data_IF_381599027670
#
_entry.id   IF_381599027670
#
_cell.length_a   1.000
_cell.length_b   1.000
_cell.length_c   1.000
_cell.angle_alpha   90.00
_cell.angle_beta   90.00
_cell.angle_gamma   90.00
#
_symmetry.space_group_name_H-M   'P 1'
#
loop_
_entity.id
_entity.type
_entity.pdbx_description
1 polymer ?
#
# COMPACT_ATOMS: atom_id res chain seq x y z
N UNK A 1 15.09 -8.45 13.57
CA UNK A 1 14.53 -7.57 13.89
C UNK A 1 14.19 -6.76 12.49
N UNK A 2 13.53 -6.52 11.78
CA UNK A 2 13.65 -5.59 10.60
C UNK A 2 14.45 -4.05 11.04
N UNK A 3 15.24 -3.74 10.46
CA UNK A 3 16.30 -2.38 10.23
C UNK A 3 15.66 -1.54 10.57
N UNK A 4 14.69 -0.95 10.16
CA UNK A 4 13.49 -0.22 9.75
C UNK A 4 13.13 -0.18 10.95
N UNK A 5 12.15 -1.38 11.75
CA UNK A 5 11.60 -1.07 12.70
C UNK A 5 12.35 -0.70 13.69
N UNK A 6 13.94 -1.25 14.13
CA UNK A 6 14.53 -1.00 14.85
C UNK A 6 15.03 0.46 14.61
N UNK A 7 14.90 1.33 13.93
CA UNK A 7 15.12 3.06 13.48
C UNK A 7 14.06 3.81 13.40
N UNK A 8 12.82 3.14 13.80
CA UNK A 8 11.39 3.72 14.13
C UNK A 8 11.11 4.58 12.02
N UNK A 9 11.69 4.09 11.78
CA UNK A 9 11.36 4.08 9.78
C UNK A 9 12.68 5.43 8.82
N UNK A 10 13.58 5.15 9.91
CA UNK A 10 14.46 6.55 9.05
C UNK A 10 15.76 5.31 8.78
N UNK A 11 15.75 5.38 7.00
CA UNK A 11 16.89 5.10 6.56
C UNK A 11 18.25 5.34 6.91
N UNK A 12 19.18 4.43 7.36
CA UNK A 12 20.31 4.77 8.02
C UNK A 12 21.49 4.41 6.72
N UNK A 13 22.37 4.52 6.76
CA UNK A 13 23.24 4.47 5.14
C UNK A 13 23.39 3.38 4.06
N UNK A 14 23.59 2.05 5.24
CA UNK A 14 23.51 0.96 4.53
C UNK A 14 21.92 0.43 4.01
N UNK A 15 20.68 0.55 4.92
CA UNK A 15 19.46 0.58 4.78
C UNK A 15 18.83 1.36 3.60
N UNK A 16 19.58 2.67 3.20
CA UNK A 16 19.25 3.35 2.15
C UNK A 16 19.91 3.05 1.12
N UNK A 17 21.52 2.42 1.11
CA UNK A 17 21.80 1.82 -0.11
C UNK A 17 21.13 0.27 -0.96
N UNK A 18 20.45 -0.68 0.16
CA UNK A 18 19.71 -1.19 -0.20
C UNK A 18 18.50 -0.98 -0.68
N UNK A 19 17.70 0.52 -0.13
CA UNK A 19 16.30 0.57 -0.66
C UNK A 19 16.26 1.32 -1.70
N UNK A 20 18.09 2.22 -2.05
CA UNK A 20 17.93 2.65 -3.23
C UNK A 20 17.87 1.90 -4.32
N UNK A 21 18.92 0.18 -4.63
CA UNK A 21 18.79 -0.70 -5.30
C UNK A 21 17.68 -1.07 -5.57
N UNK A 22 16.80 -1.67 -4.64
CA UNK A 22 15.72 -2.23 -5.17
C UNK A 22 14.85 -1.16 -6.01
N UNK A 23 14.32 -0.04 -5.07
CA UNK A 23 13.83 1.30 -6.44
C UNK A 23 14.64 1.22 -7.73
N UNK A 24 15.49 1.62 -7.82
CA UNK A 24 15.98 1.40 -9.30
C UNK A 24 15.22 0.25 -9.99
N UNK A 25 15.42 -1.16 -9.56
CA UNK A 25 15.53 -2.64 -9.84
C UNK A 25 14.09 -2.55 -10.33
N UNK A 26 13.23 -1.60 -8.82
CA UNK A 26 11.70 -1.61 -9.28
C UNK A 26 10.91 -0.57 -10.88
N UNK A 27 12.22 0.38 -10.57
CA UNK A 27 12.32 1.70 -11.68
C UNK A 27 12.21 1.07 -13.29
N UNK A 28 13.56 0.09 -13.22
CA UNK A 28 13.73 -0.38 -14.22
C UNK A 28 12.18 -1.43 -15.09
N UNK A 29 11.95 -2.16 -14.24
CA UNK A 29 10.85 -3.34 -14.47
C UNK A 29 9.36 -2.24 -14.86
N UNK A 30 9.34 -1.17 -14.24
CA UNK A 30 8.20 -0.08 -14.77
C UNK A 30 8.04 0.24 -16.18
N UNK A 31 9.79 0.96 -16.64
CA UNK A 31 10.33 1.50 -17.53
C UNK A 31 10.21 0.93 -19.14
N UNK A 32 10.95 -0.90 -18.62
CA UNK A 32 11.08 -1.55 -19.64
C UNK A 32 9.68 -2.84 -19.05
N UNK A 33 8.62 -2.23 -19.78
CA UNK A 33 7.38 -3.55 -19.97
C UNK A 33 8.38 -4.57 -20.60
N UNK A 34 8.10 -5.77 -19.69
CA UNK A 34 8.81 -6.85 -20.53
C UNK A 34 8.68 -7.05 -21.69
N UNK A 35 9.38 -7.32 -22.74
CA UNK A 35 8.87 -7.65 -24.03
C UNK A 35 8.19 -9.42 -24.03
N UNK A 36 6.97 -9.69 -23.95
CA UNK A 36 6.49 -10.81 -23.27
C UNK A 36 5.79 -10.60 -25.40
N UNK A 37 7.63 -12.09 -25.58
CA UNK A 37 7.81 -12.88 -26.45
C UNK A 37 5.86 -13.97 -25.87
N UNK A 38 5.46 -13.29 -27.38
CA UNK A 38 3.62 -13.90 -27.58
C UNK A 38 4.13 -15.66 -27.15
N UNK A 39 3.42 -15.94 -26.37
CA UNK A 39 3.31 -17.72 -25.78
C UNK A 39 1.58 -17.64 -25.21
N UNK A 40 0.57 -18.17 -25.90
CA UNK A 40 -0.73 -18.16 -25.49
C UNK A 40 -1.26 -17.88 -23.91
N UNK A 41 -2.44 -17.44 -24.36
CA UNK A 41 -3.92 -17.68 -23.00
C UNK A 41 -3.48 -17.08 -22.06
N UNK A 42 -2.41 -16.23 -21.47
CA UNK A 42 -2.20 -16.03 -20.05
C UNK A 42 -3.65 -14.86 -19.71
N UNK A 43 -4.60 -14.55 -20.57
CA UNK A 43 -5.97 -13.20 -20.92
C UNK A 43 -7.08 -14.68 -19.91
N UNK A 44 -6.76 -15.00 -20.76
CA UNK A 44 -8.45 -16.33 -20.85
C UNK A 44 -8.87 -17.45 -19.19
N UNK A 45 -6.88 -16.95 -19.06
CA UNK A 45 -6.91 -17.96 -17.51
C UNK A 45 -7.23 -17.02 -16.45
N UNK A 46 -6.61 -15.85 -16.62
CA UNK A 46 -6.36 -14.83 -15.42
C UNK A 46 -8.36 -14.27 -15.09
N UNK A 47 -9.32 -14.52 -16.29
CA UNK A 47 -10.41 -14.30 -16.40
C UNK A 47 -11.27 -15.35 -15.39
N UNK A 48 -10.98 -16.37 -15.33
CA UNK A 48 -11.05 -17.36 -15.22
C UNK A 48 -10.92 -17.73 -13.55
N UNK A 49 -10.08 -17.03 -12.64
CA UNK A 49 -9.53 -16.88 -11.54
C UNK A 49 -9.66 -16.01 -10.49
N UNK A 50 -9.85 -14.76 -11.21
CA UNK A 50 -10.39 -13.68 -10.49
C UNK A 50 -12.32 -13.20 -10.15
N UNK A 51 -12.19 -13.46 -9.06
CA UNK A 51 -13.65 -13.14 -8.47
C UNK A 51 -14.02 -11.69 -7.93
N UNK A 52 -13.82 -10.57 -8.30
CA UNK A 52 -14.39 -9.08 -7.73
C UNK A 52 -15.58 -9.86 -6.51
N UNK A 53 -16.51 -10.44 -6.67
CA UNK A 53 -18.05 -10.30 -6.01
C UNK A 53 -17.33 -11.61 -4.45
N UNK A 54 -16.41 -12.45 -4.69
CA UNK A 54 -15.67 -13.49 -3.70
C UNK A 54 -15.15 -12.29 -2.77
N UNK A 55 -14.32 -11.40 -3.12
CA UNK A 55 -13.68 -10.31 -2.15
C UNK A 55 -14.65 -10.18 -0.70
N UNK A 56 -14.15 -10.45 0.38
CA UNK A 56 -15.00 -10.94 1.61
C UNK A 56 -14.76 -8.90 1.60
N UNK A 57 -16.11 -8.06 2.43
CA UNK A 57 -15.64 -7.05 3.19
C UNK A 57 -16.04 -7.12 4.71
N UNK A 58 -14.56 -7.13 5.43
CA UNK A 58 -15.05 -7.92 6.80
C UNK A 58 -15.74 -6.38 7.69
N UNK A 59 -17.09 -7.48 8.16
CA UNK A 59 -17.95 -6.25 8.97
C UNK A 59 -17.70 -6.26 10.51
N UNK A 60 -16.55 -7.19 10.61
CA UNK A 60 -16.60 -6.93 12.48
C UNK A 60 -16.24 -5.46 13.38
N UNK A 61 -16.33 -5.48 14.23
CA UNK A 61 -15.95 -4.62 15.14
C UNK A 61 -14.49 -3.73 15.06
N UNK A 62 -13.82 -4.96 14.61
CA UNK A 62 -12.12 -4.37 14.53
C UNK A 62 -12.13 -3.63 13.14
N UNK A 63 -12.67 -4.27 12.02
CA UNK A 63 -13.03 -4.07 10.27
C UNK A 63 -13.56 -2.46 10.18
N UNK A 64 -14.86 -2.44 11.17
CA UNK A 64 -15.78 -0.93 11.13
C UNK A 64 -15.12 0.51 11.59
N UNK A 65 -14.05 -0.41 13.02
CA UNK A 65 -13.55 0.95 13.76
C UNK A 65 -12.35 1.22 12.69
N UNK A 66 -11.71 0.50 11.91
CA UNK A 66 -10.74 0.84 10.95
C UNK A 66 -11.25 1.80 10.09
N UNK A 67 -12.86 1.62 9.53
CA UNK A 67 -13.49 2.33 8.11
C UNK A 67 -13.78 3.49 9.29
N UNK A 68 -13.98 3.56 10.57
CA UNK A 68 -14.95 4.90 10.49
C UNK A 68 -13.20 5.52 11.27
N UNK A 69 -12.31 5.10 11.54
CA UNK A 69 -10.97 5.73 11.86
C UNK A 69 -10.44 6.79 10.53
N UNK A 70 -10.58 5.81 9.14
CA UNK A 70 -10.53 5.91 7.95
C UNK A 70 -10.85 7.61 7.44
N UNK A 71 -12.59 7.08 7.18
CA UNK A 71 -13.12 7.69 7.00
C UNK A 71 -13.46 9.32 7.85
N UNK A 72 -13.02 9.33 9.03
CA UNK A 72 -12.50 10.81 10.21
C UNK A 72 -12.17 11.49 10.06
N UNK A 73 -10.91 11.10 9.44
CA UNK A 73 -9.66 11.54 9.19
C UNK A 73 -8.96 11.87 7.97
N UNK A 74 -9.72 11.76 6.83
CA UNK A 74 -9.07 11.50 5.37
C UNK A 74 -10.05 12.34 4.60
N UNK A 75 -9.34 12.57 3.18
CA UNK A 75 -10.34 12.85 1.96
C UNK A 75 -10.72 12.11 1.38
N UNK A 76 -12.00 11.88 0.73
CA UNK A 76 -12.40 11.26 -0.12
C UNK A 76 -11.08 10.04 -0.89
N UNK A 77 -10.75 10.97 -1.96
CA UNK A 77 -9.60 10.43 -2.15
C UNK A 77 -8.80 9.71 -1.98
N UNK A 78 -8.07 9.40 -0.80
CA UNK A 78 -7.60 8.61 0.47
C UNK A 78 -8.44 7.56 1.04
N UNK A 79 -9.66 7.90 1.33
CA UNK A 79 -10.50 6.55 1.64
C UNK A 79 -10.79 5.65 0.40
N UNK A 80 -11.16 5.95 -0.83
CA UNK A 80 -11.41 5.03 -1.51
C UNK A 80 -9.78 4.47 -2.18
N UNK A 81 -8.92 5.50 -1.77
CA UNK A 81 -7.20 4.51 -2.57
C UNK A 81 -6.93 3.32 -1.24
N UNK A 82 -7.51 3.67 0.00
CA UNK A 82 -7.30 2.61 0.64
C UNK A 82 -8.22 1.36 1.04
N UNK A 83 -9.79 1.44 0.11
CA UNK A 83 -10.79 0.52 -0.82
C UNK A 83 -10.04 -0.37 -1.66
N UNK A 84 -9.57 0.76 -2.76
CA UNK A 84 -9.00 0.17 -3.64
C UNK A 84 -7.86 -0.88 -3.67
N UNK A 85 -7.11 -0.19 -2.58
CA UNK A 85 -5.72 -0.84 -2.19
C UNK A 85 -6.03 -2.34 -1.60
N UNK A 86 -6.81 -2.87 -0.66
CA UNK A 86 -7.38 -3.64 0.14
C UNK A 86 -7.58 -4.66 -1.41
N UNK A 87 -8.90 -4.11 -2.49
CA UNK A 87 -9.42 -4.83 -3.35
C UNK A 87 -8.53 -5.41 -4.45
N UNK A 88 -7.24 -4.11 -4.64
CA UNK A 88 -6.04 -4.84 -5.38
C UNK A 88 -5.40 -5.76 -4.82
N UNK A 89 -4.87 -5.81 -3.69
CA UNK A 89 -4.19 -6.92 -2.83
C UNK A 89 -5.01 -8.06 -3.00
N UNK A 90 -6.49 -8.30 -2.60
CA UNK A 90 -6.98 -9.26 -2.82
C UNK A 90 -7.16 -9.72 -3.92
N UNK A 91 -7.30 -9.78 -5.16
CA UNK A 91 -7.39 -10.01 -6.50
C UNK A 91 -5.64 -10.35 -6.35
N UNK A 92 -4.86 -9.87 -6.52
CA UNK A 92 -3.26 -10.24 -6.34
C UNK A 92 -3.23 -11.84 -5.71
N UNK A 93 -3.73 -11.41 -4.27
CA UNK A 93 -3.77 -12.71 -3.91
C UNK A 93 -4.52 -14.02 -4.64
N UNK A 94 -5.72 -13.52 -5.21
CA UNK A 94 -6.44 -14.57 -6.10
C UNK A 94 -5.88 -15.54 -6.68
N UNK A 95 -5.01 -14.45 -7.51
CA UNK A 95 -3.56 -15.05 -9.27
C UNK A 95 -2.60 -15.85 -8.03
N UNK A 96 -2.38 -15.40 -7.23
CA UNK A 96 -0.50 -16.01 -6.58
C UNK A 96 -0.90 -16.83 -5.59
N UNK A 97 -2.64 -17.07 -5.36
CA UNK A 97 -3.11 -18.05 -4.04
C UNK A 97 -2.24 -18.53 -2.91
N UNK A 98 -1.50 -17.64 -2.26
CA UNK A 98 -0.73 -17.40 -1.05
C UNK A 98 -1.57 -17.29 0.44
N UNK A 99 -1.73 -17.83 1.32
CA UNK A 99 -2.56 -17.48 2.63
C UNK A 99 -2.41 -15.91 2.84
N UNK A 100 -3.38 -15.49 3.35
CA UNK A 100 -3.42 -13.90 4.05
C UNK A 100 -4.71 -14.02 4.27
N UNK A 101 -5.25 -13.40 5.36
CA UNK A 101 -5.89 -13.29 6.63
C UNK A 101 -6.96 -11.79 5.79
N UNK A 102 -8.10 -12.09 5.15
CA UNK A 102 -9.01 -11.11 4.85
C UNK A 102 -9.01 -9.87 5.66
N UNK A 103 -9.20 -10.31 7.02
CA UNK A 103 -9.61 -9.28 7.76
C UNK A 103 -8.40 -8.32 8.44
N UNK A 104 -7.38 -9.32 8.51
CA UNK A 104 -5.98 -8.29 8.68
C UNK A 104 -5.55 -7.51 8.04
N UNK A 105 -5.62 -8.26 6.46
CA UNK A 105 -5.31 -7.31 4.95
C UNK A 105 -6.15 -5.75 4.75
N UNK A 106 -7.74 -6.12 5.33
CA UNK A 106 -8.63 -5.26 4.81
C UNK A 106 -8.64 -3.99 6.43
N UNK A 107 -8.01 -4.32 7.20
CA UNK A 107 -8.05 -2.96 8.44
C UNK A 107 -6.79 -2.82 8.40
N UNK A 108 -5.33 -3.63 7.63
CA UNK A 108 -4.15 -2.71 7.81
C UNK A 108 -4.94 -1.88 6.48
N UNK A 109 -5.12 -1.78 4.81
CA UNK A 109 -5.35 -1.16 4.19
C UNK A 109 -6.44 -0.15 4.53
N UNK A 110 -7.34 0.07 5.14
CA UNK A 110 -7.91 0.95 5.93
C UNK A 110 -6.93 1.98 6.94
N UNK A 111 -6.07 1.62 7.39
CA UNK A 111 -5.31 2.45 8.86
C UNK A 111 -3.89 2.84 7.98
N UNK A 112 -3.19 2.10 6.77
CA UNK A 112 -1.85 2.58 6.12
C UNK A 112 -1.19 3.47 6.14
N UNK A 113 -2.67 4.52 5.46
CA UNK A 113 -2.32 5.84 5.13
C UNK A 113 -2.61 7.14 5.97
N UNK A 114 -3.48 6.78 7.34
CA UNK A 114 -3.92 7.21 8.41
C UNK A 114 -2.62 8.39 9.06
N UNK A 115 -1.30 8.00 8.67
CA UNK A 115 -0.46 9.07 8.84
C UNK A 115 -0.34 10.49 8.09
N UNK A 116 -0.87 10.42 6.41
CA UNK A 116 -1.22 11.02 5.82
C UNK A 116 -2.20 11.75 5.60
N UNK A 117 -2.73 12.28 6.94
CA UNK A 117 -3.92 12.92 6.89
C UNK A 117 -3.26 14.15 7.92
N UNK A 118 -3.90 15.35 7.85
CA UNK A 118 -3.88 16.55 8.64
C UNK A 118 -3.82 16.30 9.72
N UNK A 119 -4.72 15.19 10.58
CA UNK A 119 -4.94 14.97 12.00
C UNK A 119 -3.87 14.46 12.48
N UNK A 120 -3.17 13.48 12.01
CA UNK A 120 -2.09 12.57 12.08
C UNK A 120 -0.75 12.53 12.11
N UNK A 121 -1.05 13.00 10.55
CA UNK A 121 0.64 13.30 10.45
C UNK A 121 1.41 13.85 11.32
N UNK A 122 2.82 13.59 11.97
CA UNK A 122 3.62 14.08 12.38
C UNK A 122 3.09 13.47 13.82
N UNK A 123 1.96 13.02 14.68
CA UNK A 123 1.65 12.83 15.54
C UNK A 123 3.01 11.40 16.73
N UNK A 124 3.24 11.20 15.85
CA UNK A 124 4.11 10.01 17.07
C UNK A 124 5.91 10.81 16.57
N UNK A 125 5.93 11.20 17.95
CA UNK A 125 7.38 12.31 17.65
C UNK A 125 8.56 11.14 18.00
N UNK A 126 8.86 9.80 18.22
CA UNK A 126 9.46 8.72 18.03
C UNK A 126 9.72 8.65 16.30
N UNK A 127 9.07 8.68 15.81
CA UNK A 127 8.73 8.38 14.09
C UNK A 127 9.54 9.23 13.51
N UNK A 128 10.03 8.29 12.26
CA UNK A 128 10.47 9.18 11.37
C UNK A 128 10.22 8.96 10.09
N UNK A 129 9.04 8.39 9.62
CA UNK A 129 8.31 8.09 8.74
C UNK A 129 6.36 7.95 8.88
N UNK A 130 5.97 8.22 8.05
CA UNK A 130 4.21 7.87 8.22
C UNK A 130 3.76 7.34 8.66
N UNK A 131 4.20 6.18 8.14
CA UNK A 131 3.70 4.52 8.60
C UNK A 131 3.87 4.53 10.06
N UNK A 132 5.20 5.01 10.99
CA UNK A 132 4.47 5.06 12.46
C UNK A 132 3.39 6.20 12.88
N UNK A 133 3.73 7.49 12.42
CA UNK A 133 2.59 8.02 12.54
C UNK A 133 0.69 7.53 12.40
N UNK A 134 0.77 6.47 11.23
CA UNK A 134 -0.32 6.07 10.89
C UNK A 134 -0.75 4.50 12.06
N UNK A 135 0.20 4.03 12.61
CA UNK A 135 0.38 2.73 13.39
C UNK A 135 0.38 3.60 14.66
N UNK A 136 0.96 4.88 15.16
CA UNK A 136 0.36 5.44 16.10
C UNK A 136 -0.97 5.96 17.05
N UNK A 137 -1.83 6.46 15.40
CA UNK A 137 -3.18 6.95 15.24
C UNK A 137 -3.78 5.94 15.06
N UNK A 138 -3.40 4.55 14.94
CA UNK A 138 -4.28 3.21 14.84
C UNK A 138 -4.50 2.22 16.09
N UNK A 139 -3.91 3.11 17.16
CA UNK A 139 -3.73 2.45 18.29
C UNK A 139 -5.10 2.39 19.25
N UNK A 140 -5.89 3.26 18.89
CA UNK A 140 -7.27 2.81 19.63
C UNK A 140 -8.08 1.53 18.28
N UNK A 141 -7.85 2.04 17.75
CA UNK A 141 -8.41 0.47 16.85
C UNK A 141 -7.67 -0.81 17.15
N UNK A 142 -6.43 -1.01 17.21
CA UNK A 142 -5.72 -2.23 17.57
C UNK A 142 -5.88 -2.72 18.52
N UNK A 143 -6.71 -1.76 19.58
CA UNK A 143 -6.41 -2.56 21.37
C UNK A 143 -8.25 -3.32 20.99
N UNK A 144 -8.70 -3.06 20.04
CA UNK A 144 -10.07 -3.86 20.25
C UNK A 144 -9.78 -5.43 19.42
N UNK A 145 -8.46 -5.65 19.17
CA UNK A 145 -7.89 -6.96 18.76
C UNK A 145 -7.03 -7.51 19.33
N UNK A 146 -6.82 -8.90 19.40
CA UNK A 146 -6.00 -9.91 20.23
C UNK A 146 -4.44 -9.53 19.46
N UNK A 147 -3.19 -9.09 20.66
CA UNK A 147 -2.11 -8.73 20.69
C UNK A 147 -1.17 -9.37 19.05
N UNK A 148 -1.43 -10.19 19.04
CA UNK A 148 -0.72 -11.26 17.61
C UNK A 148 -1.49 -10.64 16.56
N UNK A 149 -2.81 -10.35 16.37
CA UNK A 149 -3.59 -9.43 15.24
C UNK A 149 -3.31 -8.23 15.33
N UNK A 150 -3.23 -7.21 16.27
CA UNK A 150 -2.98 -6.19 16.44
C UNK A 150 -1.50 -5.50 15.92
N UNK A 151 -0.49 -6.73 16.22
CA UNK A 151 0.92 -6.75 15.52
C UNK A 151 0.79 -7.00 14.31
N UNK A 152 0.37 -7.99 13.65
CA UNK A 152 0.39 -8.31 12.16
C UNK A 152 -0.44 -7.19 11.26
N UNK A 153 -1.07 -6.23 11.74
CA UNK A 153 -1.47 -4.63 11.26
C UNK A 153 -0.81 -4.30 11.11
N UNK A 154 -0.47 -3.87 12.63
CA UNK A 154 1.43 -2.66 12.74
C UNK A 154 2.28 -3.15 11.78
N UNK A 155 3.07 -4.44 11.69
CA UNK A 155 3.54 -4.77 11.20
C UNK A 155 3.37 -4.45 9.55
N UNK A 156 2.61 -5.01 8.72
CA UNK A 156 1.85 -4.63 7.49
C UNK A 156 1.61 -2.96 7.11
N UNK A 157 1.66 -2.47 8.16
CA UNK A 157 1.63 -0.68 7.78
C UNK A 157 3.10 -0.29 7.92
N UNK A 158 4.19 -0.68 8.61
CA UNK A 158 5.19 -0.79 8.81
C UNK A 158 5.97 -0.54 7.33
N UNK A 159 5.74 -2.09 7.28
CA UNK A 159 6.46 -2.58 6.10
C UNK A 159 5.58 -2.78 4.51
N UNK A 160 4.51 -1.56 4.11
CA UNK A 160 3.51 -1.48 3.28
C UNK A 160 5.21 -0.11 2.16
N UNK A 161 5.30 -0.06 2.50
CA UNK A 161 6.23 1.41 1.97
C UNK A 161 7.76 0.95 1.43
N UNK A 162 7.62 -0.57 1.96
CA UNK A 162 8.80 -0.81 1.10
C UNK A 162 8.70 -1.57 -0.38
N UNK A 163 10.01 -0.90 -1.19
CA UNK A 163 9.65 -1.74 -2.48
C UNK A 163 9.39 -3.01 -2.94
N UNK A 164 10.06 -4.36 -1.66
CA UNK A 164 9.51 -5.23 -1.68
C UNK A 164 9.39 -5.73 -0.42
N UNK A 165 8.22 -6.61 -0.41
CA UNK A 165 7.65 -7.29 0.73
C UNK A 165 7.56 -8.64 0.36
N UNK A 166 9.13 -9.41 0.89
CA UNK A 166 8.82 -11.28 0.76
C UNK A 166 7.81 -11.57 1.48
N UNK A 167 6.44 -12.06 1.42
CA UNK A 167 5.47 -12.19 2.11
C UNK A 167 6.10 -13.61 3.53
N UNK A 168 7.04 -14.61 2.83
CA UNK A 168 7.49 -15.58 3.68
C UNK A 168 8.36 -14.78 5.25
N UNK A 169 9.21 -13.57 4.68
CA UNK A 169 9.42 -12.88 5.74
C UNK A 169 8.97 -12.08 6.75
N UNK A 170 7.62 -11.28 6.19
CA UNK A 170 7.06 -10.15 6.41
C UNK A 170 5.72 -10.71 6.96
N UNK A 171 4.79 -11.60 6.06
CA UNK A 171 3.58 -11.87 6.49
C UNK A 171 3.18 -11.88 5.16
N UNK A 172 2.13 -12.34 4.60
CA UNK A 172 1.55 -12.27 3.50
C UNK A 172 0.43 -10.84 3.06
N UNK A 173 -0.52 -11.20 4.36
CA UNK A 173 -0.86 -9.65 4.30
C UNK A 173 0.02 -8.31 4.09
N UNK A 174 1.25 -8.25 4.84
CA UNK A 174 2.16 -7.06 4.58
C UNK A 174 2.95 -7.02 2.90
N UNK A 175 2.59 -8.40 1.81
CA UNK A 175 3.37 -8.14 1.11
C UNK A 175 1.78 -7.65 0.18
N UNK A 176 0.80 -8.24 -0.06
CA UNK A 176 -0.57 -7.86 -0.67
C UNK A 176 -0.66 -6.38 0.27
N UNK A 177 -0.84 -6.28 0.90
CA UNK A 177 -0.94 -4.30 1.20
C UNK A 177 0.02 -3.42 0.26
N UNK A 178 1.18 -3.97 -0.15
CA UNK A 178 2.03 -3.41 -0.65
C UNK A 178 1.97 -3.34 -1.94
N UNK A 179 1.91 -4.64 -2.24
CA UNK A 179 1.33 -4.86 -3.60
C UNK A 179 0.01 -4.23 -4.43
N UNK A 180 -1.36 -4.04 -3.34
CA UNK A 180 -2.30 -3.28 -4.01
C UNK A 180 -2.29 -1.83 -3.91
N UNK A 181 -1.25 -1.05 -2.88
CA UNK A 181 -0.96 0.16 -2.78
C UNK A 181 -0.04 0.36 -4.17
N UNK A 182 1.05 -0.67 -4.58
CA UNK A 182 1.59 -0.52 -5.70
C UNK A 182 0.93 -0.05 -6.91
N UNK A 183 0.33 -1.17 -7.04
CA UNK A 183 -0.56 -1.42 -8.03
C UNK A 183 -1.94 -0.13 -8.35
N UNK A 184 -2.28 0.40 -7.16
CA UNK A 184 -3.07 1.47 -7.13
C UNK A 184 -2.23 3.34 -7.24
N UNK A 185 -0.50 3.09 -6.92
CA UNK A 185 0.11 4.24 -6.93
C UNK A 185 0.57 4.56 -8.33
N UNK A 186 1.16 3.38 -8.41
CA UNK A 186 2.78 3.15 -9.75
C UNK A 186 1.75 2.23 -10.91
N UNK A 187 1.13 1.47 -10.91
CA UNK A 187 0.74 1.04 -12.04
C UNK A 187 1.58 -0.62 -11.73
N UNK A 188 2.18 -1.18 -10.57
CA UNK A 188 2.82 -1.99 -10.52
C UNK A 188 1.56 -3.30 -10.35
N UNK A 189 1.88 -4.06 -11.55
CA UNK A 189 1.01 -5.21 -12.18
C UNK A 189 -0.21 -5.11 -12.75
N UNK A 190 -0.35 -3.63 -13.21
CA UNK A 190 -1.39 -3.23 -13.75
C UNK A 190 -2.01 -4.30 -15.21
N UNK A 191 -1.03 -5.18 -15.83
CA UNK A 191 -2.18 -5.94 -16.67
C UNK A 191 -2.42 -7.31 -16.11
N UNK A 192 -1.77 -7.33 -14.81
CA UNK A 192 -1.99 -9.11 -14.36
C UNK A 192 -3.58 -8.71 -13.65
N UNK A 193 -4.23 -7.43 -13.74
CA UNK A 193 -5.92 -7.30 -13.71
C UNK A 193 -6.21 -7.12 -15.08
N UNK A 194 -7.51 -7.75 -14.96
CA UNK A 194 -7.95 -7.79 -16.19
C UNK A 194 -8.76 -6.23 -16.40
N UNK A 195 -9.05 -5.85 -17.59
CA UNK A 195 -9.19 -4.27 -18.11
C UNK A 195 -10.71 -3.99 -17.26
N UNK A 196 -11.95 -5.12 -17.41
CA UNK A 196 -13.25 -4.90 -17.16
C UNK A 196 -13.07 -5.00 -15.61
N UNK A 197 -12.07 -5.78 -15.05
CA UNK A 197 -12.59 -6.00 -12.99
C UNK A 197 -11.95 -4.31 -12.78
N UNK A 198 -11.00 -3.95 -13.64
CA UNK A 198 -10.08 -2.55 -13.21
C UNK A 198 -11.17 -1.37 -13.44
N UNK A 199 -12.03 -1.38 -14.68
CA UNK A 199 -13.31 -0.68 -14.96
C UNK A 199 -14.10 -0.73 -13.71
N UNK A 200 -14.75 -2.07 -13.31
CA UNK A 200 -15.58 -2.11 -12.41
C UNK A 200 -14.77 -1.39 -10.76
N UNK A 201 -14.20 -1.79 -10.14
CA UNK A 201 -13.25 -1.07 -9.06
C UNK A 201 -13.09 0.51 -9.28
N UNK A 202 -12.47 0.89 -10.23
CA UNK A 202 -12.80 2.35 -10.37
C UNK A 202 -13.91 3.05 -10.60
N UNK A 203 -15.05 2.23 -11.18
CA UNK A 203 -16.44 2.82 -10.83
C UNK A 203 -16.94 2.47 -9.32
N UNK A 204 -16.80 1.85 -8.64
CA UNK A 204 -17.18 1.93 -7.22
C UNK A 204 -16.22 2.69 -6.23
N UNK A 205 -15.07 2.86 -6.40
CA UNK A 205 -14.20 3.51 -5.67
C UNK A 205 -13.74 4.31 -6.83
N UNK A 206 -13.92 5.65 -7.32
CA UNK A 206 -12.89 6.37 -7.91
C UNK A 206 -12.23 7.17 -7.46
N UNK A 207 -10.96 7.44 -8.27
CA UNK A 207 -9.66 7.69 -8.37
C UNK A 207 -9.39 9.45 -7.67
N UNK A 208 -10.92 10.13 -7.87
CA UNK A 208 -10.85 11.77 -7.42
C UNK A 208 -9.33 12.35 -7.98
N UNK A 209 -9.11 13.68 -7.16
CA UNK A 209 -7.38 13.93 -6.79
C UNK A 209 -6.45 13.23 -6.70
N UNK A 210 -6.30 12.20 -6.48
CA UNK A 210 -5.20 10.97 -6.05
C UNK A 210 -3.69 11.41 -6.41
N UNK A 211 -3.59 11.67 -7.27
CA UNK A 211 -2.38 11.85 -8.03
C UNK A 211 -1.66 12.87 -7.74
N UNK A 212 -2.24 14.22 -7.01
CA UNK A 212 -2.50 15.52 -6.61
C UNK A 212 -2.42 15.25 -4.98
N UNK A 213 -3.28 14.92 -4.43
CA UNK A 213 -2.71 14.52 -2.85
C UNK A 213 -1.77 13.88 -2.54
N UNK A 214 -1.22 12.75 -3.41
CA UNK A 214 -0.23 11.95 -2.65
C UNK A 214 1.16 12.79 -2.92
N UNK A 215 0.79 13.58 -4.05
CA UNK A 215 2.20 14.18 -4.61
C UNK A 215 2.61 15.56 -3.32
N UNK A 216 1.60 15.98 -3.01
CA UNK A 216 1.41 16.93 -1.77
C UNK A 216 1.81 16.27 -0.55
N UNK A 217 1.43 14.98 -0.11
CA UNK A 217 1.41 14.20 0.91
C UNK A 217 3.24 14.07 0.94
N UNK A 218 4.03 13.30 -0.04
CA UNK A 218 5.43 13.12 -0.24
C UNK A 218 6.15 14.48 -0.36
N UNK A 219 5.46 15.65 -0.91
CA UNK A 219 6.54 17.00 -0.78
C UNK A 219 6.38 17.35 1.10
N UNK A 220 5.66 17.66 1.85
CA UNK A 220 5.41 17.56 3.50
C UNK A 220 5.89 16.38 3.74
N UNK A 221 5.89 15.24 3.49
CA UNK A 221 6.48 14.16 4.23
C UNK A 221 8.24 14.05 4.41
N UNK A 222 8.73 14.61 3.07
CA UNK A 222 10.13 14.79 2.80
C UNK A 222 10.82 16.09 3.27
N UNK A 223 9.74 17.03 3.48
CA UNK A 223 10.34 18.50 4.50
C UNK A 223 10.16 18.04 6.05
N UNK A 224 9.78 17.30 6.50
CA UNK A 224 9.41 16.80 7.86
C UNK A 224 10.48 15.34 8.40
N UNK A 225 10.65 14.70 7.39
CA UNK A 225 11.41 13.38 7.66
C UNK A 225 12.50 13.52 6.12
N UNK A 226 13.47 13.83 6.22
CA UNK A 226 14.33 13.86 5.31
C UNK A 226 15.12 12.79 4.90
N UNK A 227 15.23 12.16 6.07
CA UNK A 227 15.67 10.58 5.88
C UNK A 227 14.71 9.04 5.97
N UNK A 228 13.34 9.65 5.84
CA UNK A 228 12.19 8.64 5.21
C UNK A 228 12.80 7.50 4.31
N UNK A 229 11.63 6.82 4.18
CA UNK A 229 11.50 6.03 2.57
C UNK A 229 11.09 6.86 1.33
N UNK A 230 9.90 7.30 1.72
CA UNK A 230 9.67 8.82 0.98
C UNK A 230 10.86 9.65 0.43
N UNK A 231 11.52 9.98 1.49
CA UNK A 231 12.54 10.86 0.48
C UNK A 231 13.64 10.30 -0.31
N UNK A 232 13.93 9.00 -0.13
CA UNK A 232 14.71 8.19 -1.03
C UNK A 232 14.00 7.85 -2.47
N UNK A 233 12.62 7.99 -1.94
CA UNK A 233 11.77 7.44 -3.18
C UNK A 233 11.51 8.76 -4.12
N UNK A 234 11.53 10.24 -3.34
CA UNK A 234 11.41 11.25 -3.94
C UNK A 234 12.61 12.09 -5.10
N UNK A 235 13.92 11.21 -4.18
CA UNK A 235 15.19 11.22 -5.02
C UNK A 235 15.45 10.69 -6.34
N UNK A 236 14.71 9.27 -6.49
CA UNK A 236 14.74 8.71 -7.13
C UNK A 236 13.25 8.75 -8.46
N UNK A 237 12.64 9.91 -8.37
CA UNK A 237 11.51 10.63 -9.52
C UNK A 237 10.10 9.84 -8.99
N UNK A 238 9.89 9.46 -8.03
CA UNK A 238 9.06 8.73 -7.21
C UNK A 238 7.48 9.42 -8.02
N UNK A 239 7.75 11.02 -7.62
CA UNK A 239 6.90 12.15 -8.33
C UNK A 239 5.96 11.89 -10.28
N UNK A 240 7.17 11.57 -10.01
CA UNK A 240 7.10 11.21 -12.04
C UNK A 240 6.60 9.87 -12.11
N UNK A 241 6.93 8.96 -11.21
CA UNK A 241 6.02 7.60 -11.51
C UNK A 241 4.73 7.55 -11.02
N UNK A 242 4.12 8.45 -10.05
CA UNK A 242 2.89 8.54 -9.66
C UNK A 242 2.04 9.37 -11.21
N UNK A 243 2.80 10.20 -11.55
CA UNK A 243 1.94 10.98 -12.48
C UNK A 243 1.87 10.14 -13.60
N UNK A 244 2.99 9.41 -13.67
CA UNK A 244 2.64 8.57 -15.15
C UNK A 244 1.76 7.31 -14.90
N UNK A 245 1.15 7.12 -13.75
CA UNK A 245 0.97 5.68 -13.34
C UNK A 245 -0.39 5.82 -14.59
N UNK A 246 -0.76 4.29 -15.20
CA UNK A 246 -2.06 3.80 -15.75
C UNK A 246 -3.49 4.34 -16.03
N UNK A 247 -3.55 4.94 -14.42
CA UNK A 247 -5.23 4.96 -13.90
C UNK A 247 -5.28 6.98 -14.45
N UNK A 248 -6.04 7.20 -14.97
CA UNK A 248 -6.61 8.37 -14.69
C UNK A 248 -6.75 9.00 -12.84
N UNK A 249 -6.66 10.12 -12.98
CA UNK A 249 -6.98 11.10 -11.75
C UNK A 249 -7.16 12.63 -11.50
#
# INVERSE_FOLDING_TARGET
>A
MDTLIASNGALNTRARWRFTLQAVEAKLKIMLPTLKLTFGDKRGRALGKLDLGAIPYPDSCFALAAVEAMESASTPALVHHCYRTYIWGSLLRQLDTNPCDPEILFVSAMLHDLGLTEQHHSCCASGHCFTWDGVYAAKPVLELAEPERAQRVSDAILHHLNIQVPGEDHGWEAHYLQAGASLDVTGQRYDDIPALIRDEVLSEHPRLQLKRELQHWVDRETALHPNSRFAAMKRLGFKGIIRKAPFES
#
